data_IF_161838509363
#
_entry.id   IF_161838509363
#
_cell.length_a   1.000
_cell.length_b   1.000
_cell.length_c   1.000
_cell.angle_alpha   90.00
_cell.angle_beta   90.00
_cell.angle_gamma   90.00
#
_symmetry.space_group_name_H-M   'P 1'
#
loop_
_entity.id
_entity.type
_entity.pdbx_description
1 polymer ?
#
# COMPACT_ATOMS: atom_id res chain seq x y z
N UNK A 1 -22.69 2.31 60.53
CA UNK A 1 -22.46 1.91 61.75
C UNK A 1 -21.08 2.26 62.75
N UNK A 2 -21.47 3.29 63.39
CA UNK A 2 -20.22 4.46 64.23
C UNK A 2 -20.72 3.92 65.54
N UNK A 3 -21.80 3.27 65.97
CA UNK A 3 -22.10 3.30 67.77
C UNK A 3 -21.42 1.81 68.51
N UNK A 4 -20.24 0.96 67.86
CA UNK A 4 -20.08 -0.18 68.41
C UNK A 4 -19.13 -0.22 68.92
N UNK A 5 -18.01 0.81 68.52
CA UNK A 5 -16.11 0.80 68.59
C UNK A 5 -15.68 1.27 70.34
N UNK A 6 -16.68 1.60 71.27
CA UNK A 6 -16.73 1.57 72.35
C UNK A 6 -16.88 0.82 73.32
N UNK A 7 -17.84 0.55 73.07
CA UNK A 7 -18.98 -0.78 73.97
C UNK A 7 -18.34 -2.30 73.81
N UNK A 8 -17.19 -2.37 73.25
CA UNK A 8 -16.62 -3.80 73.10
C UNK A 8 -15.36 -4.00 73.26
N UNK A 9 -14.82 -2.88 73.87
CA UNK A 9 -13.45 -2.99 74.92
C UNK A 9 -13.62 -2.57 76.04
N UNK A 10 -15.09 -1.73 76.62
CA UNK A 10 -15.79 -1.83 77.62
C UNK A 10 -16.39 -2.59 78.64
N UNK A 11 -16.79 -3.87 77.39
CA UNK A 11 -17.64 -4.65 78.18
C UNK A 11 -16.00 -5.65 78.02
N UNK A 12 -15.31 -6.05 77.58
CA UNK A 12 -13.94 -6.51 77.78
C UNK A 12 -13.50 -5.92 78.87
N UNK A 13 -13.00 -5.12 79.34
CA UNK A 13 -12.68 -4.32 80.56
C UNK A 13 -13.90 -5.10 81.85
N UNK A 14 -14.88 -4.75 81.91
CA UNK A 14 -16.01 -5.62 83.09
C UNK A 14 -15.77 -6.55 82.91
N UNK A 15 -15.45 -7.48 81.89
CA UNK A 15 -15.23 -8.69 82.39
C UNK A 15 -14.03 -9.21 82.47
N UNK A 16 -12.85 -8.64 82.45
CA UNK A 16 -11.55 -8.54 83.00
C UNK A 16 -11.73 -8.44 84.32
N UNK A 17 -12.35 -7.03 85.11
CA UNK A 17 -12.57 -7.18 86.11
C UNK A 17 -13.62 -7.40 86.84
N UNK A 18 -14.76 -7.91 86.55
CA UNK A 18 -15.29 -9.22 86.92
C UNK A 18 -14.77 -10.74 87.35
N UNK A 19 -14.01 -10.91 86.55
CA UNK A 19 -13.19 -11.39 86.62
C UNK A 19 -11.90 -11.69 87.58
N UNK A 20 -11.32 -10.60 87.79
CA UNK A 20 -10.65 -10.50 88.83
C UNK A 20 -11.13 -10.31 89.99
N UNK A 21 -12.39 -9.71 90.39
CA UNK A 21 -13.04 -10.06 91.37
C UNK A 21 -13.81 -11.48 91.82
N UNK A 22 -13.88 -11.92 91.15
CA UNK A 22 -14.50 -13.37 91.36
C UNK A 22 -13.24 -14.57 91.47
N UNK A 23 -12.34 -13.65 91.15
CA UNK A 23 -10.88 -14.91 91.46
C UNK A 23 -10.48 -14.10 93.02
N UNK A 24 -10.40 -12.96 93.38
CA UNK A 24 -10.34 -12.94 94.64
C UNK A 24 -11.10 -12.95 95.70
N UNK A 25 -12.68 -13.07 95.72
CA UNK A 25 -13.25 -13.67 96.06
C UNK A 25 -13.64 -15.18 96.67
N UNK A 26 -13.25 -15.88 95.52
CA UNK A 26 -13.58 -17.06 95.73
C UNK A 26 -12.62 -17.69 96.24
N UNK A 27 -10.99 -17.88 95.70
CA UNK A 27 -9.92 -18.43 96.66
C UNK A 27 -9.00 -17.46 97.48
N UNK A 28 -9.36 -17.92 98.49
CA UNK A 28 -8.16 -16.95 99.66
C UNK A 28 -6.70 -17.78 99.34
N UNK A 29 -5.91 -16.39 98.78
CA UNK A 29 -4.21 -16.50 98.71
C UNK A 29 -3.56 -17.89 98.35
N UNK A 30 -3.58 -18.00 96.81
CA UNK A 30 -3.28 -18.79 96.11
C UNK A 30 -2.04 -18.09 95.14
N UNK A 31 -1.11 -17.95 95.50
CA UNK A 31 0.39 -17.39 94.81
C UNK A 31 0.19 -17.56 93.59
N UNK A 32 -0.67 -18.68 92.95
CA UNK A 32 -0.65 -19.16 91.27
C UNK A 32 -1.80 -18.38 90.91
N UNK A 33 -3.19 -17.34 91.76
CA UNK A 33 -3.83 -16.86 91.21
C UNK A 33 -2.98 -15.48 90.78
N UNK A 34 -2.15 -14.93 91.41
CA UNK A 34 -1.65 -13.73 91.40
C UNK A 34 -0.45 -14.02 89.37
N UNK A 35 0.34 -14.98 89.90
CA UNK A 35 0.96 -14.92 88.29
C UNK A 35 0.16 -15.49 87.02
N UNK A 36 -0.58 -16.04 87.37
CA UNK A 36 -1.99 -16.11 85.99
C UNK A 36 -2.02 -14.09 85.85
N UNK A 37 -2.49 -13.53 86.90
CA UNK A 37 -2.70 -12.49 86.48
C UNK A 37 -1.79 -11.36 86.27
N UNK A 38 -0.52 -11.77 86.33
CA UNK A 38 0.85 -10.97 86.09
C UNK A 38 1.27 -11.59 84.63
N UNK A 39 1.15 -12.26 84.02
CA UNK A 39 1.04 -13.01 82.79
C UNK A 39 0.06 -12.56 81.90
N UNK A 40 -1.23 -13.14 82.12
CA UNK A 40 -2.49 -12.92 81.26
C UNK A 40 -2.76 -11.47 81.20
N UNK A 41 -2.75 -10.23 82.03
CA UNK A 41 -2.96 -8.94 81.35
C UNK A 41 -2.09 -8.79 80.30
N UNK A 42 -0.40 -8.58 80.80
CA UNK A 42 0.42 -8.40 79.47
C UNK A 42 0.27 -8.83 78.25
N UNK A 43 -0.20 -10.40 77.77
CA UNK A 43 -0.47 -11.29 77.04
C UNK A 43 -1.67 -10.88 76.36
N UNK A 44 -2.70 -10.37 77.01
CA UNK A 44 -3.89 -10.02 76.27
C UNK A 44 -3.74 -8.92 75.34
N UNK A 45 -2.95 -7.59 76.47
CA UNK A 45 -2.66 -6.69 75.59
C UNK A 45 -1.96 -6.52 74.48
N UNK A 46 -0.73 -7.57 74.41
CA UNK A 46 -0.32 -7.77 73.31
C UNK A 46 -0.83 -8.51 72.24
N UNK A 47 -1.80 -9.14 72.43
CA UNK A 47 -2.72 -9.82 71.52
C UNK A 47 -3.78 -8.94 71.51
N UNK A 48 -4.73 -7.78 71.95
CA UNK A 48 -5.20 -7.32 71.85
C UNK A 48 -4.40 -5.86 70.75
N UNK A 49 -3.23 -5.67 70.90
CA UNK A 49 -2.31 -4.93 69.72
C UNK A 49 -1.91 -5.81 68.54
N UNK A 50 -1.90 -6.69 68.94
CA UNK A 50 -1.43 -7.71 67.43
C UNK A 50 -3.10 -7.80 66.45
N UNK A 51 -4.21 -7.89 66.97
CA UNK A 51 -5.47 -7.98 66.47
C UNK A 51 -5.62 -6.92 65.97
N UNK A 52 -5.45 -5.47 67.08
CA UNK A 52 -5.46 -4.10 66.09
C UNK A 52 -4.58 -3.59 64.84
N UNK A 53 -2.87 -3.97 65.43
CA UNK A 53 -2.02 -4.00 64.36
C UNK A 53 -2.65 -4.48 63.10
N UNK A 54 -2.96 -5.96 63.11
CA UNK A 54 -3.41 -6.81 62.01
C UNK A 54 -4.84 -6.85 61.09
N UNK A 55 -5.64 -5.78 61.62
CA UNK A 55 -6.93 -5.50 61.26
C UNK A 55 -6.66 -3.91 61.04
N UNK A 56 -5.71 -2.79 61.04
CA UNK A 56 -5.05 -1.78 60.59
C UNK A 56 -4.48 -1.99 59.17
N UNK A 57 -3.33 -2.86 59.16
CA UNK A 57 -2.26 -3.30 58.92
C UNK A 57 -2.80 -3.92 57.37
N UNK A 58 -3.74 -5.09 57.78
CA UNK A 58 -4.34 -6.03 56.54
C UNK A 58 -5.19 -5.77 56.28
N UNK A 59 -6.33 -5.27 56.43
CA UNK A 59 -7.07 -4.37 55.85
C UNK A 59 -7.05 -2.98 55.05
N UNK A 60 -6.49 -3.41 53.54
CA UNK A 60 -7.16 -2.54 52.64
C UNK A 60 -8.36 -2.95 52.61
N UNK A 61 -8.49 -2.02 52.65
CA UNK A 61 -10.49 -1.54 52.58
C UNK A 61 -10.97 -2.21 51.32
N UNK A 62 -11.84 -3.01 50.93
CA UNK A 62 -12.49 -3.50 49.49
C UNK A 62 -12.76 -1.90 48.84
N UNK A 63 -12.89 -0.88 49.44
CA UNK A 63 -13.37 0.39 48.53
C UNK A 63 -11.57 1.13 48.46
N UNK A 64 -10.49 0.76 48.30
CA UNK A 64 -9.55 1.32 48.17
C UNK A 64 -8.71 0.36 46.98
N UNK A 65 -9.29 -0.94 46.75
CA UNK A 65 -8.70 -1.31 46.36
C UNK A 65 -9.05 -1.72 44.83
N UNK A 66 -10.81 -1.29 45.03
CA UNK A 66 -11.44 -1.07 43.91
C UNK A 66 -11.33 0.22 43.14
N UNK A 67 -11.43 1.32 44.08
CA UNK A 67 -11.14 3.00 43.67
C UNK A 67 -9.76 2.54 43.36
N UNK A 68 -8.22 1.98 43.62
CA UNK A 68 -7.01 1.29 43.01
C UNK A 68 -7.12 1.08 41.58
N UNK A 69 -8.35 0.01 41.36
CA UNK A 69 -8.53 -0.34 40.13
C UNK A 69 -9.13 0.69 39.12
N UNK A 70 -10.05 1.42 39.41
CA UNK A 70 -10.58 1.85 38.71
C UNK A 70 -10.41 2.96 38.33
N UNK A 71 -9.06 3.61 38.70
CA UNK A 71 -8.30 4.70 38.59
C UNK A 71 -7.28 4.24 37.59
N UNK A 72 -6.78 2.94 37.90
CA UNK A 72 -5.64 2.46 37.11
C UNK A 72 -6.46 2.36 35.65
N UNK A 73 -7.69 1.62 35.80
CA UNK A 73 -8.47 1.43 34.15
C UNK A 73 -8.78 2.63 33.51
N UNK A 74 -9.48 3.65 34.35
CA UNK A 74 -9.08 5.28 33.44
C UNK A 74 -8.14 5.59 32.83
N UNK A 75 -7.10 5.51 33.39
CA UNK A 75 -5.27 6.02 33.38
C UNK A 75 -5.24 5.13 32.16
N UNK A 76 -5.09 3.48 32.39
CA UNK A 76 -4.38 3.17 30.90
C UNK A 76 -5.50 3.36 29.68
N UNK A 77 -6.56 3.64 29.63
CA UNK A 77 -8.08 4.07 29.12
C UNK A 77 -7.45 5.48 28.37
N UNK A 78 -6.98 6.19 28.92
CA UNK A 78 -6.31 7.32 28.82
C UNK A 78 -5.01 6.91 27.74
N UNK A 79 -4.26 6.47 28.26
CA UNK A 79 -2.86 6.08 27.77
C UNK A 79 -2.87 5.56 26.32
N UNK A 80 -3.59 4.88 26.09
CA UNK A 80 -4.32 4.08 24.85
C UNK A 80 -4.64 4.95 23.89
N UNK A 81 -6.44 5.73 24.48
CA UNK A 81 -6.35 6.94 23.73
C UNK A 81 -5.71 7.76 23.32
N UNK A 82 -4.49 8.47 24.16
CA UNK A 82 -3.62 9.45 23.95
C UNK A 82 -2.68 8.64 22.18
N UNK A 83 -2.08 7.60 22.60
CA UNK A 83 -1.46 6.95 21.60
C UNK A 83 -1.89 6.96 20.03
N UNK A 84 -3.35 6.51 20.49
CA UNK A 84 -4.13 6.30 19.36
C UNK A 84 -3.90 7.97 18.38
N UNK A 85 -3.82 8.85 19.05
CA UNK A 85 -4.26 10.12 18.80
C UNK A 85 -2.94 10.74 18.18
N UNK A 86 -1.89 10.08 18.90
CA UNK A 86 -0.40 10.75 18.07
C UNK A 86 -0.27 9.87 17.27
N UNK A 87 -0.25 8.44 16.93
CA UNK A 87 -0.53 7.40 15.58
C UNK A 87 -1.42 8.14 14.85
N UNK A 88 -2.59 9.10 14.73
CA UNK A 88 -2.87 9.75 13.33
C UNK A 88 -2.71 10.69 13.22
N UNK A 89 -2.13 11.60 14.12
CA UNK A 89 -0.77 12.62 13.38
C UNK A 89 0.00 12.32 12.88
N UNK A 90 1.45 11.50 13.47
CA UNK A 90 2.34 10.73 12.70
C UNK A 90 2.15 9.95 11.75
N UNK A 91 1.39 8.97 11.38
CA UNK A 91 1.11 8.06 10.41
C UNK A 91 0.33 8.77 9.21
N UNK A 92 -0.76 9.78 9.74
CA UNK A 92 -1.95 10.17 8.55
C UNK A 92 -1.68 11.41 8.30
N UNK A 93 -0.68 12.06 8.96
CA UNK A 93 -1.28 13.84 9.49
C UNK A 93 -2.46 14.64 9.48
N UNK A 94 -3.61 13.53 10.41
CA UNK A 94 -4.30 14.29 11.08
C UNK A 94 -4.15 14.66 12.63
N UNK A 95 -4.74 16.43 12.25
CA UNK A 95 -4.71 16.46 13.38
C UNK A 95 -5.29 16.34 14.61
N UNK A 96 -4.94 15.88 15.75
CA UNK A 96 -5.52 15.80 16.74
C UNK A 96 -5.69 16.75 17.98
N UNK A 97 -4.91 17.75 17.57
CA UNK A 97 -4.44 18.59 19.47
C UNK A 97 -5.50 19.19 19.91
N UNK A 98 -6.94 18.97 18.87
CA UNK A 98 -8.01 19.57 20.00
C UNK A 98 -8.19 18.66 20.87
N UNK A 99 -8.31 17.18 20.66
CA UNK A 99 -9.36 16.01 21.17
C UNK A 99 -7.66 15.64 22.21
N UNK A 100 -6.70 15.68 21.94
CA UNK A 100 -5.17 16.16 23.25
C UNK A 100 -5.62 17.03 24.23
N UNK A 101 -5.76 18.20 24.05
CA UNK A 101 -6.17 19.40 24.90
C UNK A 101 -7.03 19.08 25.77
N UNK A 102 -8.29 19.11 25.39
CA UNK A 102 -9.34 18.01 26.20
C UNK A 102 -9.09 17.14 26.78
N UNK A 103 -8.45 16.35 26.28
CA UNK A 103 -7.84 14.95 27.06
C UNK A 103 -6.97 15.57 28.27
N UNK A 104 -6.26 16.74 28.33
CA UNK A 104 -5.32 17.08 29.51
C UNK A 104 -6.08 17.38 30.83
N UNK A 105 -7.32 17.80 30.47
CA UNK A 105 -8.62 18.03 31.42
C UNK A 105 -8.77 16.41 31.96
N UNK A 106 -8.58 15.47 31.55
CA UNK A 106 -8.95 14.06 32.52
C UNK A 106 -7.06 13.97 33.03
N UNK A 107 -6.12 13.78 32.40
CA UNK A 107 -4.86 13.65 33.13
C UNK A 107 -4.71 14.68 34.44
N UNK A 108 -5.60 15.67 34.28
CA UNK A 108 -5.54 16.81 35.32
C UNK A 108 -6.56 16.32 36.82
N UNK A 109 -7.64 15.33 36.13
CA UNK A 109 -8.52 14.77 37.21
C UNK A 109 -7.83 13.59 37.22
N UNK A 110 -7.41 12.84 37.02
CA UNK A 110 -6.57 11.33 37.23
C UNK A 110 -5.18 11.93 38.44
N UNK A 111 -4.34 13.18 38.01
CA UNK A 111 -3.90 13.61 39.04
C UNK A 111 -4.00 13.81 40.26
N UNK A 112 -5.32 14.50 39.92
CA UNK A 112 -5.79 14.70 41.48
C UNK A 112 -6.81 13.50 42.52
N UNK A 113 -6.78 12.27 41.71
CA UNK A 113 -6.71 11.28 42.57
C UNK A 113 -5.79 10.31 42.77
N UNK A 114 -4.77 11.08 42.35
CA UNK A 114 -3.58 10.12 43.31
C UNK A 114 -2.75 9.51 41.96
N UNK A 115 -3.25 9.68 40.53
CA UNK A 115 -2.62 8.93 39.52
C UNK A 115 -1.82 9.65 38.06
N UNK A 116 -0.54 9.66 38.49
CA UNK A 116 0.32 10.46 37.35
C UNK A 116 0.58 9.49 36.12
N UNK A 117 0.06 9.89 35.06
CA UNK A 117 0.18 9.36 33.44
C UNK A 117 1.32 10.23 33.19
N UNK A 118 2.68 9.73 32.93
CA UNK A 118 3.49 10.37 32.30
C UNK A 118 4.32 9.22 31.41
N UNK A 119 4.01 8.40 30.28
CA UNK A 119 4.81 7.06 30.09
C UNK A 119 4.87 6.11 30.79
N UNK A 120 3.85 6.18 32.33
CA UNK A 120 3.96 5.56 33.09
C UNK A 120 2.89 5.44 34.13
N UNK A 121 2.32 4.90 34.40
CA UNK A 121 1.03 4.92 35.44
C UNK A 121 1.65 4.69 36.79
N UNK A 122 1.39 6.14 37.42
CA UNK A 122 2.02 5.76 39.11
C UNK A 122 0.76 6.11 39.91
N UNK A 123 0.60 5.51 40.71
CA UNK A 123 -0.35 5.89 42.04
C UNK A 123 0.07 5.63 43.13
N UNK A 124 -0.04 6.99 44.06
CA UNK A 124 0.18 7.71 45.11
C UNK A 124 -0.80 7.16 46.26
N UNK A 125 -1.10 6.33 46.74
CA UNK A 125 -1.71 5.67 47.21
C UNK A 125 -2.22 6.05 48.59
N UNK A 126 -1.85 7.09 49.30
CA UNK A 126 -1.83 8.29 50.07
C UNK A 126 -3.47 8.66 49.68
N UNK A 127 -3.20 9.80 48.74
CA UNK A 127 -3.77 10.21 47.79
C UNK A 127 -5.06 9.36 47.44
N UNK A 128 -4.68 8.16 47.25
CA UNK A 128 -5.97 7.55 46.77
C UNK A 128 -6.85 6.97 48.13
N UNK A 129 -6.82 7.13 48.91
CA UNK A 129 -7.43 6.44 50.17
C UNK A 129 -8.77 7.91 50.81
N UNK A 130 -7.59 9.68 50.47
CA UNK A 130 -8.38 10.08 50.41
C UNK A 130 -9.54 10.40 49.65
N UNK A 131 -10.06 9.84 48.45
CA UNK A 131 -10.72 10.01 47.10
C UNK A 131 -12.12 9.38 47.47
N UNK A 132 -13.32 10.14 47.11
CA UNK A 132 -14.75 9.54 46.92
C UNK A 132 -15.36 8.83 45.68
N UNK A 133 -15.82 7.81 45.97
CA UNK A 133 -16.15 7.42 44.32
C UNK A 133 -17.13 8.32 43.36
N UNK A 134 -17.42 9.73 43.67
CA UNK A 134 -18.25 10.65 42.90
C UNK A 134 -17.05 10.91 41.95
N UNK A 135 -15.53 11.29 42.71
CA UNK A 135 -15.00 11.82 42.02
C UNK A 135 -13.88 10.96 40.94
N UNK A 136 -13.89 9.72 41.04
CA UNK A 136 -13.47 8.39 40.23
C UNK A 136 -14.69 8.44 39.07
N UNK A 137 -15.98 8.54 39.13
CA UNK A 137 -16.99 8.54 38.35
C UNK A 137 -17.03 9.47 37.79
N UNK A 138 -16.81 11.08 38.31
CA UNK A 138 -17.12 12.21 37.30
C UNK A 138 -15.95 11.84 36.28
N UNK A 139 -14.73 11.75 36.90
CA UNK A 139 -13.45 11.91 35.71
C UNK A 139 -13.73 10.49 34.51
N UNK A 140 -14.37 8.97 34.82
CA UNK A 140 -14.91 8.14 34.02
C UNK A 140 -16.07 8.96 33.13
N UNK A 141 -17.01 9.90 33.52
CA UNK A 141 -17.83 10.47 32.72
C UNK A 141 -17.22 11.79 32.19
N UNK A 142 -16.68 12.23 32.51
CA UNK A 142 -15.71 13.48 31.78
C UNK A 142 -14.87 12.94 30.58
N UNK A 143 -14.12 11.89 30.67
CA UNK A 143 -13.29 11.17 29.65
C UNK A 143 -14.19 10.59 28.63
N UNK A 144 -15.67 9.93 28.90
CA UNK A 144 -16.60 9.48 27.42
C UNK A 144 -17.19 10.51 27.02
N UNK A 145 -17.59 11.62 27.80
CA UNK A 145 -17.87 12.85 27.10
C UNK A 145 -17.31 13.49 25.98
N UNK A 146 -15.94 13.21 26.63
CA UNK A 146 -14.91 13.98 25.92
C UNK A 146 -14.76 13.04 24.58
N UNK A 147 -14.34 11.71 24.71
CA UNK A 147 -14.30 11.08 23.77
C UNK A 147 -15.68 10.65 22.72
N UNK A 148 -16.58 10.60 23.50
CA UNK A 148 -17.97 10.83 22.36
C UNK A 148 -18.20 11.70 21.63
N UNK A 149 -17.65 13.11 22.12
CA UNK A 149 -17.80 14.45 21.09
C UNK A 149 -16.63 14.79 20.31
N UNK A 150 -15.21 14.05 20.67
CA UNK A 150 -14.47 13.91 19.83
C UNK A 150 -13.97 12.76 18.87
N UNK A 151 -14.43 11.79 18.84
CA UNK A 151 -14.62 10.50 17.82
C UNK A 151 -15.12 10.85 16.45
N UNK A 152 -16.03 11.95 17.05
CA UNK A 152 -17.57 12.09 15.68
C UNK A 152 -16.47 12.99 14.95
N UNK A 153 -16.02 14.12 15.63
CA UNK A 153 -14.46 15.20 14.76
C UNK A 153 -13.69 14.57 14.26
N UNK A 154 -12.79 12.74 14.36
CA UNK A 154 -11.91 12.63 14.33
C UNK A 154 -12.60 11.83 13.35
N UNK A 155 -13.45 11.58 12.89
CA UNK A 155 -14.43 10.32 11.84
C UNK A 155 -14.41 11.17 10.56
N UNK A 156 -15.48 12.47 10.47
CA UNK A 156 -14.96 13.39 9.70
C UNK A 156 -13.71 13.80 9.01
N UNK A 157 -12.52 14.03 10.10
CA UNK A 157 -11.18 13.76 9.73
C UNK A 157 -10.74 13.41 9.14
N UNK A 158 -10.91 11.73 9.36
CA UNK A 158 -10.65 10.39 8.51
C UNK A 158 -11.07 10.51 7.60
N UNK A 159 -12.67 10.57 7.00
CA UNK A 159 -13.10 10.78 5.70
C UNK A 159 -12.69 11.42 4.67
N UNK A 160 -12.34 13.18 5.39
CA UNK A 160 -11.68 13.63 4.44
C UNK A 160 -10.86 13.23 4.35
N UNK A 161 -9.72 12.70 4.60
CA UNK A 161 -8.27 12.60 4.51
C UNK A 161 -8.52 11.04 3.59
N UNK A 162 -9.65 10.24 3.51
CA UNK A 162 -9.41 8.86 2.72
C UNK A 162 -10.22 9.86 1.33
N UNK A 163 -10.59 10.83 1.14
CA UNK A 163 -11.35 11.81 0.41
C UNK A 163 -10.20 12.23 -0.34
N UNK A 164 -8.72 13.30 0.42
CA UNK A 164 -7.99 13.61 0.21
C UNK A 164 -6.81 12.26 -0.97
N UNK A 165 -6.61 11.50 -0.46
CA UNK A 165 -5.68 10.04 -1.02
C UNK A 165 -6.71 10.33 -2.51
N UNK A 166 -8.09 9.30 -2.34
CA UNK A 166 -8.94 9.27 -3.47
C UNK A 166 -8.77 10.41 -4.74
N UNK A 167 -8.45 11.56 -4.38
CA UNK A 167 -8.74 12.82 -5.32
C UNK A 167 -7.30 12.25 -5.95
N UNK A 168 -6.29 12.28 -5.32
CA UNK A 168 -4.13 12.10 -5.47
C UNK A 168 -4.01 11.02 -6.42
N UNK A 169 -5.09 10.16 -6.51
CA UNK A 169 -5.16 8.58 -7.23
C UNK A 169 -5.90 8.88 -8.39
N UNK A 170 -6.81 9.89 -8.26
CA UNK A 170 -7.93 10.43 -9.27
C UNK A 170 -6.95 11.27 -10.32
N UNK A 171 -6.13 12.10 -9.86
CA UNK A 171 -5.31 12.85 -10.46
C UNK A 171 -3.69 12.15 -10.97
N UNK A 172 -3.50 10.65 -10.33
CA UNK A 172 -2.28 10.41 -11.02
C UNK A 172 -3.29 9.55 -12.26
N UNK A 173 -4.28 8.95 -11.99
CA UNK A 173 -4.86 7.83 -13.29
C UNK A 173 -5.08 9.21 -14.46
N UNK A 174 -5.05 10.69 -14.18
CA UNK A 174 -5.86 11.28 -15.15
C UNK A 174 -3.99 11.70 -16.24
N UNK A 175 -3.01 11.74 -14.89
CA UNK A 175 -1.51 11.73 -15.56
C UNK A 175 -1.43 10.58 -16.71
N UNK A 176 -1.95 9.59 -16.25
CA UNK A 176 -1.70 8.28 -17.15
C UNK A 176 -1.47 7.26 -16.71
N UNK A 177 -1.36 7.24 -14.85
CA UNK A 177 -1.41 5.74 -14.61
C UNK A 177 -2.82 4.93 -14.88
N UNK A 178 -2.93 3.93 -15.71
CA UNK A 178 -4.03 3.65 -15.93
C UNK A 178 -4.40 2.45 -15.03
N UNK A 179 -3.68 1.14 -14.44
CA UNK A 179 -3.36 0.30 -14.08
C UNK A 179 -4.06 0.87 -12.46
N UNK A 180 -3.92 1.51 -11.93
CA UNK A 180 -4.41 1.73 -10.34
C UNK A 180 -6.03 2.10 -10.56
N UNK A 181 -6.72 2.02 -11.48
CA UNK A 181 -8.38 1.56 -11.39
C UNK A 181 -8.84 0.82 -10.74
N UNK A 182 -8.13 -0.14 -10.15
CA UNK A 182 -8.61 -1.03 -9.16
C UNK A 182 -8.58 -0.63 -7.73
N UNK A 183 -7.33 0.20 -7.54
CA UNK A 183 -7.16 0.69 -5.69
C UNK A 183 -8.18 1.94 -5.80
N UNK A 184 -8.14 2.61 -6.70
CA UNK A 184 -9.36 3.91 -6.81
C UNK A 184 -10.63 2.65 -6.40
N UNK A 185 -11.46 2.29 -6.66
CA UNK A 185 -12.23 1.45 -6.59
C UNK A 185 -12.34 1.16 -5.05
N UNK A 186 -11.45 0.07 -4.77
CA UNK A 186 -11.30 -0.55 -3.41
C UNK A 186 -11.49 0.99 -2.25
N UNK A 187 -10.73 2.08 -2.34
CA UNK A 187 -10.56 3.01 -1.69
C UNK A 187 -12.53 3.63 -1.70
N UNK A 188 -13.16 3.91 -2.57
CA UNK A 188 -14.19 4.33 -2.82
C UNK A 188 -15.36 3.67 -2.05
N UNK A 189 -15.17 2.11 -2.50
CA UNK A 189 -15.61 0.68 -1.56
C UNK A 189 -15.84 1.44 0.19
N UNK A 190 -14.36 1.10 0.59
CA UNK A 190 -14.36 1.24 1.43
C UNK A 190 -15.04 3.02 1.98
N UNK A 191 -14.93 3.88 1.98
CA UNK A 191 -15.76 4.89 2.12
C UNK A 191 -17.30 4.83 2.35
N UNK A 192 -17.50 4.17 1.07
CA UNK A 192 -19.58 3.90 1.40
C UNK A 192 -19.67 2.85 2.55
N UNK A 193 -18.47 2.19 2.74
CA UNK A 193 -18.69 0.86 3.96
C UNK A 193 -18.43 1.53 5.13
N UNK A 194 -17.74 2.91 5.13
CA UNK A 194 -17.67 3.58 6.42
C UNK A 194 -19.22 4.05 7.13
N UNK A 195 -19.98 4.05 6.71
CA UNK A 195 -21.15 4.42 6.64
C UNK A 195 -21.92 3.62 8.24
N UNK A 196 -21.19 2.45 8.32
CA UNK A 196 -21.93 1.04 9.60
C UNK A 196 -20.82 1.41 10.41
N UNK A 197 -19.69 2.14 10.41
CA UNK A 197 -18.63 1.81 11.42
C UNK A 197 -18.85 2.32 12.90
N UNK A 198 -18.87 1.49 13.94
CA UNK A 198 -19.32 2.33 15.00
C UNK A 198 -17.87 3.56 15.12
N UNK A 199 -18.08 4.47 15.49
CA UNK A 199 -17.29 5.96 15.61
C UNK A 199 -16.49 5.42 17.03
N UNK A 200 -15.46 4.61 16.84
CA UNK A 200 -14.09 4.45 18.29
C UNK A 200 -12.85 4.79 17.47
N UNK A 201 -12.39 5.44 18.05
CA UNK A 201 -11.08 5.82 17.35
C UNK A 201 -9.63 4.95 17.18
N UNK A 202 -9.94 3.60 18.01
CA UNK A 202 -9.53 1.98 17.36
C UNK A 202 -9.36 1.79 16.28
N UNK A 203 -11.35 1.61 16.15
CA UNK A 203 -11.76 0.93 14.95
C UNK A 203 -11.61 2.29 13.55
N UNK A 204 -11.56 3.43 13.79
CA UNK A 204 -10.96 4.40 12.83
C UNK A 204 -9.53 4.06 12.66
N UNK A 205 -8.88 3.86 13.41
CA UNK A 205 -6.81 3.38 12.99
C UNK A 205 -7.04 2.54 12.41
N UNK A 206 -7.91 1.48 12.67
CA UNK A 206 -7.65 0.15 12.00
C UNK A 206 -8.38 0.76 10.48
N UNK A 207 -9.22 1.34 10.26
CA UNK A 207 -10.04 1.37 8.84
C UNK A 207 -8.43 2.08 7.98
N UNK A 208 -8.30 3.51 8.90
CA UNK A 208 -6.94 4.01 8.42
C UNK A 208 -5.83 3.58 7.90
N UNK A 209 -5.38 2.06 8.47
CA UNK A 209 -4.78 1.29 8.29
C UNK A 209 -4.83 0.54 6.54
N UNK A 210 -5.96 0.18 6.67
CA UNK A 210 -6.60 -0.57 5.57
C UNK A 210 -6.37 0.17 4.38
N UNK A 211 -7.01 1.83 4.29
CA UNK A 211 -6.85 2.64 3.46
C UNK A 211 -5.56 2.58 2.61
N UNK A 212 -5.04 3.22 3.85
CA UNK A 212 -3.00 3.40 3.82
C UNK A 212 -2.76 2.32 3.24
N UNK A 213 -2.43 1.14 3.33
CA UNK A 213 -2.53 0.27 2.69
C UNK A 213 -2.76 0.12 1.29
N UNK A 214 -3.52 0.28 0.93
CA UNK A 214 -4.44 0.40 -0.23
C UNK A 214 -3.45 1.59 -1.10
N UNK A 215 -3.51 2.57 -0.44
CA UNK A 215 -2.61 4.01 -0.95
C UNK A 215 -1.50 3.53 -1.44
N UNK A 216 -0.82 3.26 -0.52
CA UNK A 216 0.17 2.57 -0.73
C UNK A 216 0.88 1.22 -1.88
N UNK A 217 0.24 0.43 -2.01
CA UNK A 217 -0.08 -0.23 -3.27
C UNK A 217 -0.20 0.43 -4.24
N UNK A 218 -0.95 1.46 -4.51
CA UNK A 218 -1.32 2.35 -5.67
C UNK A 218 0.00 3.02 -6.34
N UNK A 219 0.59 3.32 -5.18
CA UNK A 219 2.08 4.36 -5.41
C UNK A 219 2.88 2.97 -6.01
N UNK A 220 3.14 1.98 -5.39
CA UNK A 220 4.12 1.02 -6.23
C UNK A 220 3.82 0.80 -7.15
N UNK A 221 2.44 0.71 -7.29
CA UNK A 221 2.25 0.21 -9.23
C UNK A 221 2.75 1.07 -9.87
N UNK A 222 2.31 2.87 -9.65
CA UNK A 222 2.66 4.05 -10.01
C UNK A 222 4.53 3.72 -10.50
N UNK A 223 5.35 3.31 -9.09
CA UNK A 223 6.46 3.51 -9.49
C UNK A 223 7.14 2.42 -10.40
N UNK A 224 6.95 1.76 -10.12
CA UNK A 224 6.75 0.53 -11.41
C UNK A 224 6.71 0.91 -12.68
N UNK A 225 5.82 1.23 -13.24
CA UNK A 225 5.48 1.75 -14.52
C UNK A 225 6.25 3.28 -14.69
N UNK A 226 7.22 3.88 -14.04
CA UNK A 226 7.77 4.97 -14.22
C UNK A 226 9.05 4.77 -14.13
N UNK A 227 9.37 3.44 -13.49
CA UNK A 227 10.71 2.80 -13.77
C UNK A 227 10.79 1.84 -15.29
N UNK A 228 9.82 1.38 -15.53
CA UNK A 228 10.13 0.66 -16.83
C UNK A 228 9.70 2.05 -18.01
N UNK A 229 9.12 2.58 -18.02
CA UNK A 229 8.91 4.26 -19.17
C UNK A 229 10.31 4.80 -18.78
N UNK A 230 11.39 4.99 -17.89
CA UNK A 230 12.40 5.59 -18.01
C UNK A 230 13.58 4.70 -18.73
N UNK A 231 13.24 3.02 -18.38
CA UNK A 231 14.23 2.41 -19.02
C UNK A 231 14.08 2.41 -20.71
N UNK A 232 12.51 2.57 -20.68
CA UNK A 232 12.41 2.86 -22.54
C UNK A 232 12.32 4.10 -22.96
N UNK A 233 12.64 5.04 -22.16
CA UNK A 233 13.02 6.61 -22.38
C UNK A 233 14.67 6.69 -22.52
N UNK A 234 15.52 6.02 -22.14
CA UNK A 234 16.98 6.10 -21.82
C UNK A 234 17.29 4.98 -23.03
N UNK A 235 16.55 4.10 -23.57
CA UNK A 235 17.42 2.77 -24.55
C UNK A 235 16.53 3.58 -25.62
N UNK A 236 15.42 3.67 -25.57
CA UNK A 236 14.61 4.28 -27.16
C UNK A 236 15.05 5.92 -27.52
N UNK A 237 14.82 6.60 -26.39
CA UNK A 237 14.60 8.18 -27.06
C UNK A 237 16.45 8.60 -26.73
N UNK A 238 17.44 7.82 -26.36
CA UNK A 238 18.72 8.10 -25.77
C UNK A 238 18.66 9.54 -25.22
N UNK A 239 17.87 9.68 -24.33
CA UNK A 239 17.61 10.76 -23.41
C UNK A 239 18.36 10.87 -22.42
N UNK A 240 18.81 11.77 -21.54
CA UNK A 240 19.64 12.23 -20.42
C UNK A 240 18.38 12.03 -19.07
N UNK A 241 17.77 10.96 -18.70
CA UNK A 241 17.25 10.19 -17.46
C UNK A 241 17.77 10.98 -16.24
N UNK A 242 18.57 11.43 -15.75
CA UNK A 242 18.95 11.31 -14.77
C UNK A 242 18.45 12.25 -13.98
N UNK A 243 17.74 13.18 -14.16
CA UNK A 243 16.84 14.00 -13.01
C UNK A 243 15.78 12.73 -13.09
N UNK A 244 15.18 12.12 -13.74
CA UNK A 244 14.24 11.52 -13.58
C UNK A 244 13.99 10.27 -12.36
N UNK A 245 15.18 10.06 -12.54
CA UNK A 245 16.27 8.72 -11.54
C UNK A 245 15.88 9.09 -10.43
N UNK A 246 16.71 10.51 -9.89
CA UNK A 246 16.67 11.32 -9.06
C UNK A 246 15.24 10.79 -8.45
N UNK A 247 14.16 11.34 -8.88
CA UNK A 247 13.36 11.98 -8.57
C UNK A 247 12.38 10.79 -8.11
N UNK A 248 12.41 9.18 -8.88
CA UNK A 248 12.35 8.35 -8.79
C UNK A 248 12.78 7.56 -7.22
N UNK A 249 13.91 7.82 -6.98
CA UNK A 249 14.61 7.91 -5.91
C UNK A 249 13.73 8.64 -4.39
N UNK A 250 13.68 9.89 -4.71
CA UNK A 250 12.58 10.70 -3.83
C UNK A 250 11.47 10.48 -3.75
N UNK A 251 10.33 9.64 -4.21
CA UNK A 251 9.01 8.46 -4.21
C UNK A 251 9.36 7.02 -3.66
N UNK A 252 10.69 6.59 -3.86
CA UNK A 252 11.24 5.64 -3.08
C UNK A 252 11.08 5.80 -1.07
N UNK A 253 12.09 6.77 -1.03
CA UNK A 253 12.16 7.09 -0.12
C UNK A 253 11.10 7.65 0.98
N UNK A 254 9.67 9.01 -0.26
CA UNK A 254 8.90 9.05 0.57
C UNK A 254 7.87 8.07 0.69
N UNK A 255 7.74 6.79 0.32
CA UNK A 255 7.14 5.49 0.67
C UNK A 255 7.32 4.60 1.41
N UNK A 256 9.05 5.01 1.69
CA UNK A 256 9.54 4.18 2.90
C UNK A 256 9.22 4.80 4.13
N UNK A 257 8.88 6.30 3.98
CA UNK A 257 8.76 7.35 5.08
C UNK A 257 7.15 6.93 5.49
N UNK A 258 6.21 6.74 4.84
CA UNK A 258 4.76 6.91 4.65
C UNK A 258 4.13 7.91 4.43
N UNK A 259 5.19 9.01 3.33
CA UNK A 259 4.59 10.05 2.74
C UNK A 259 4.27 10.18 1.89
N UNK A 260 2.78 9.84 1.55
CA UNK A 260 2.48 9.43 0.47
C UNK A 260 1.97 10.89 -0.41
N UNK A 261 1.53 11.92 0.39
CA UNK A 261 0.91 13.17 -0.34
C UNK A 261 2.75 13.64 -0.85
N UNK A 262 3.66 13.48 -1.05
CA UNK A 262 4.88 14.03 -1.48
C UNK A 262 5.35 12.61 -2.70
N UNK A 263 5.39 11.61 -2.13
CA UNK A 263 4.97 10.77 -3.01
C UNK A 263 4.00 10.37 -4.69
N UNK A 264 2.97 10.79 -4.06
CA UNK A 264 2.25 11.70 -5.67
C UNK A 264 2.26 12.70 -6.20
N UNK A 265 2.80 13.77 -5.75
CA UNK A 265 3.30 15.00 -6.43
C UNK A 265 4.40 14.56 -7.21
N UNK A 266 5.33 14.25 -6.97
CA UNK A 266 6.53 14.15 -7.70
C UNK A 266 6.08 12.89 -9.00
N UNK A 267 5.81 11.43 -8.56
CA UNK A 267 5.29 10.61 -9.43
C UNK A 267 4.27 11.17 -10.40
N UNK A 268 3.53 12.37 -10.27
CA UNK A 268 3.27 13.26 -11.18
C UNK A 268 3.61 13.91 -12.07
N UNK A 269 4.71 14.83 -11.76
CA UNK A 269 5.54 15.31 -12.15
C UNK A 269 6.97 14.44 -13.08
N UNK A 270 7.04 13.21 -12.84
CA UNK A 270 7.64 12.29 -13.38
C UNK A 270 6.82 11.80 -14.77
N UNK A 271 5.84 11.43 -14.40
CA UNK A 271 4.88 11.10 -15.63
C UNK A 271 4.76 11.78 -16.75
N UNK A 272 4.20 12.90 -16.13
CA UNK A 272 4.54 14.27 -17.51
C UNK A 272 5.65 14.61 -17.98
N UNK A 273 6.78 14.14 -17.15
CA UNK A 273 8.17 14.61 -17.89
C UNK A 273 8.61 13.45 -18.80
N UNK A 274 7.98 12.23 -18.34
CA UNK A 274 8.06 10.69 -19.04
C UNK A 274 7.52 11.17 -20.27
N UNK A 275 5.96 11.80 -20.66
CA UNK A 275 5.70 11.74 -21.73
C UNK A 275 5.49 12.81 -22.44
N UNK A 276 6.63 13.91 -22.11
CA UNK A 276 7.45 14.75 -22.99
C UNK A 276 8.33 14.56 -23.52
N UNK A 277 9.62 13.43 -22.67
CA UNK A 277 10.97 13.19 -23.47
C UNK A 277 10.38 12.19 -24.22
N UNK A 278 9.33 11.35 -24.00
CA UNK A 278 9.27 10.14 -24.97
C UNK A 278 8.71 10.13 -26.78
N UNK A 279 7.40 11.86 -26.46
CA UNK A 279 6.61 12.35 -27.29
C UNK A 279 7.19 12.46 -28.52
N UNK A 280 8.76 12.48 -28.87
CA UNK A 280 9.26 12.84 -30.29
C UNK A 280 9.37 11.31 -31.06
N UNK A 281 10.17 11.03 -30.01
CA UNK A 281 10.62 9.33 -30.36
C UNK A 281 8.91 8.06 -30.46
N UNK A 282 8.02 8.59 -29.92
CA UNK A 282 6.94 7.81 -30.12
C UNK A 282 5.99 7.81 -31.46
N UNK A 283 5.70 9.55 -31.59
CA UNK A 283 5.71 10.35 -32.71
C UNK A 283 6.54 9.84 -34.34
N UNK A 284 7.43 9.55 -33.74
CA UNK A 284 8.20 9.04 -34.74
C UNK A 284 8.44 7.46 -35.41
N UNK A 285 8.60 6.90 -34.01
CA UNK A 285 8.42 5.19 -33.85
C UNK A 285 6.92 4.75 -34.81
N UNK A 286 5.91 5.52 -34.54
CA UNK A 286 4.37 5.24 -34.54
C UNK A 286 4.06 5.49 -36.50
N UNK A 287 4.73 6.59 -36.61
CA UNK A 287 4.48 7.10 -38.19
C UNK A 287 5.89 6.05 -38.93
N UNK A 288 6.56 5.60 -38.92
CA UNK A 288 7.60 4.48 -39.23
C UNK A 288 7.08 3.25 -39.23
N UNK A 289 6.12 2.68 -38.51
CA UNK A 289 5.17 1.14 -37.92
C UNK A 289 4.51 1.48 -38.88
N UNK A 290 3.31 2.79 -39.01
CA UNK A 290 2.38 2.40 -40.45
C UNK A 290 2.87 2.21 -41.86
N UNK A 291 3.81 3.44 -42.02
CA UNK A 291 4.43 3.39 -43.12
C UNK A 291 4.93 2.11 -43.61
N UNK A 292 5.92 0.97 -42.28
CA UNK A 292 5.90 -0.35 -43.10
C UNK A 292 4.70 -1.27 -43.58
N UNK A 293 3.67 -1.06 -42.81
CA UNK A 293 2.54 -1.54 -42.62
C UNK A 293 2.16 -1.17 -44.64
N UNK A 294 2.13 0.12 -44.80
CA UNK A 294 1.45 0.19 -46.25
C UNK A 294 2.24 -0.57 -46.98
N UNK A 295 3.69 -0.58 -46.96
CA UNK A 295 4.39 -1.55 -48.09
C UNK A 295 4.20 -2.66 -47.87
N UNK A 296 4.12 -3.58 -46.66
CA UNK A 296 3.77 -4.57 -46.46
C UNK A 296 2.64 -4.73 -47.26
N UNK A 297 1.34 -4.20 -47.02
CA UNK A 297 -0.08 -4.59 -47.96
C UNK A 297 0.04 -4.59 -49.40
N UNK A 298 0.78 -3.66 -49.65
CA UNK A 298 1.33 -3.34 -51.19
C UNK A 298 2.00 -4.83 -51.75
N UNK A 299 2.86 -5.60 -51.09
CA UNK A 299 3.51 -6.74 -51.53
C UNK A 299 2.53 -7.77 -51.18
N UNK A 300 1.79 -8.04 -49.72
CA UNK A 300 1.20 -9.26 -49.58
C UNK A 300 0.25 -9.38 -50.42
N UNK A 301 0.29 -11.01 -51.31
CA UNK A 301 -0.63 -11.32 -52.40
C UNK A 301 -2.07 -11.86 -52.00
N UNK A 302 -1.99 -12.26 -50.81
CA UNK A 302 -3.09 -13.30 -50.03
C UNK A 302 -3.82 -12.54 -48.81
N UNK A 303 -5.23 -12.64 -49.50
CA UNK A 303 -6.20 -11.94 -48.71
C UNK A 303 -6.03 -12.39 -46.98
N UNK A 304 -5.65 -13.10 -46.45
CA UNK A 304 -5.43 -13.78 -45.31
C UNK A 304 -5.09 -13.02 -44.53
N UNK A 305 -3.11 -12.95 -45.36
CA UNK A 305 -2.42 -12.07 -44.52
C UNK A 305 -2.28 -10.22 -44.54
N UNK A 306 -3.44 -10.15 -45.43
CA UNK A 306 -3.74 -8.58 -45.41
C UNK A 306 -4.96 -8.41 -44.31
N UNK A 307 -5.40 -9.51 -43.60
CA UNK A 307 -6.38 -8.83 -42.56
C UNK A 307 -5.54 -9.18 -41.83
N UNK A 308 -4.46 -10.06 -41.48
CA UNK A 308 -3.88 -9.86 -39.99
C UNK A 308 -2.86 -8.66 -39.79
N UNK A 309 -2.13 -8.15 -41.09
CA UNK A 309 -2.01 -6.76 -41.33
C UNK A 309 -2.56 -5.58 -40.62
N UNK A 310 -3.57 -5.41 -40.92
CA UNK A 310 -4.70 -4.37 -40.96
C UNK A 310 -5.47 -4.46 -39.12
N UNK A 311 -5.53 -5.57 -39.18
CA UNK A 311 -5.65 -6.16 -37.45
C UNK A 311 -4.60 -5.26 -36.81
N UNK A 312 -3.14 -5.57 -37.11
CA UNK A 312 -1.55 -4.55 -36.09
C UNK A 312 -1.54 -3.52 -36.29
N UNK A 313 -2.01 -2.91 -38.25
CA UNK A 313 -2.56 -1.64 -38.31
C UNK A 313 -3.63 -0.60 -36.92
N UNK A 314 -4.70 -1.36 -36.81
CA UNK A 314 -5.63 -1.06 -35.39
C UNK A 314 -4.85 -0.97 -34.53
N UNK A 315 -4.26 -1.89 -33.87
CA UNK A 315 -2.96 -2.35 -32.63
C UNK A 315 -2.30 -0.66 -32.46
N UNK A 316 -1.66 -0.56 -33.83
CA UNK A 316 -0.72 0.36 -33.58
C UNK A 316 -1.62 1.88 -33.33
N UNK A 317 -2.72 1.93 -34.19
CA UNK A 317 -3.02 3.73 -34.58
C UNK A 317 -4.25 3.27 -32.65
N UNK A 318 -4.81 2.66 -32.01
CA UNK A 318 -5.34 2.62 -30.78
C UNK A 318 -4.22 3.12 -29.64
N UNK A 319 -2.62 2.80 -29.95
CA UNK A 319 -1.53 3.83 -29.56
C UNK A 319 -1.72 5.47 -29.47
N UNK A 320 -2.38 5.86 -28.79
CA UNK A 320 -2.53 7.55 -28.63
C UNK A 320 -1.35 8.05 -27.99
N UNK A 321 -0.91 7.63 -26.73
CA UNK A 321 0.17 8.29 -25.61
C UNK A 321 1.16 8.09 -25.45
N UNK A 322 2.46 8.84 -25.58
CA UNK A 322 3.73 8.41 -25.27
C UNK A 322 4.13 7.44 -24.45
N UNK A 323 3.42 7.33 -23.57
CA UNK A 323 3.47 6.57 -22.33
C UNK A 323 3.38 4.77 -22.61
N UNK A 324 2.28 4.92 -23.49
CA UNK A 324 2.00 3.34 -24.25
C UNK A 324 3.30 3.06 -25.41
N UNK A 325 4.45 4.10 -25.36
CA UNK A 325 5.94 3.40 -25.95
C UNK A 325 6.22 1.85 -26.42
N UNK A 326 6.15 1.46 -25.09
CA UNK A 326 6.20 -0.14 -24.95
C UNK A 326 5.32 -0.85 -25.38
N UNK A 327 4.24 -0.81 -25.35
CA UNK A 327 3.18 -1.77 -25.97
C UNK A 327 3.10 -0.99 -27.78
N UNK A 328 3.50 -0.06 -27.82
CA UNK A 328 4.09 0.39 -29.19
C UNK A 328 4.94 -0.38 -30.30
N UNK A 329 6.02 -0.76 -29.11
CA UNK A 329 7.24 -1.68 -29.63
C UNK A 329 6.88 -3.08 -29.42
N UNK A 330 6.16 -3.70 -28.89
CA UNK A 330 5.54 -4.99 -28.67
C UNK A 330 4.69 -5.10 -30.36
N UNK A 331 4.00 -4.18 -30.75
CA UNK A 331 2.98 -4.63 -31.78
C UNK A 331 4.43 -4.70 -33.14
N UNK A 332 5.24 -3.67 -32.92
CA UNK A 332 6.49 -3.31 -33.91
C UNK A 332 7.28 -4.44 -34.17
N UNK A 333 7.38 -4.88 -32.95
CA UNK A 333 8.11 -6.29 -33.21
C UNK A 333 7.34 -7.58 -34.09
N UNK A 334 5.80 -7.59 -33.46
CA UNK A 334 5.26 -8.69 -34.65
C UNK A 334 4.75 -7.99 -35.87
N UNK A 335 4.76 -7.14 -35.83
CA UNK A 335 5.14 -6.39 -37.67
C UNK A 335 6.00 -6.67 -38.30
N UNK A 336 7.90 -7.04 -38.07
CA UNK A 336 8.68 -6.83 -38.62
C UNK A 336 8.70 -8.37 -38.50
N UNK A 337 8.48 -9.44 -37.45
CA UNK A 337 8.34 -10.77 -37.82
C UNK A 337 7.62 -11.20 -38.99
N UNK A 338 5.96 -10.56 -39.14
CA UNK A 338 5.13 -11.11 -40.40
C UNK A 338 6.08 -10.47 -41.22
N UNK A 339 6.59 -8.72 -41.38
CA UNK A 339 7.50 -8.46 -42.66
C UNK A 339 8.45 -9.67 -42.88
N UNK A 340 9.05 -10.06 -42.22
CA UNK A 340 10.50 -10.94 -42.73
C UNK A 340 9.56 -12.16 -43.23
N UNK A 341 8.80 -12.79 -42.81
CA UNK A 341 7.79 -13.77 -43.01
C UNK A 341 7.00 -13.94 -44.43
N UNK A 342 6.68 -12.61 -44.83
CA UNK A 342 6.31 -12.09 -45.64
C UNK A 342 7.15 -12.09 -47.38
N UNK A 343 8.36 -11.49 -46.87
CA UNK A 343 9.19 -11.18 -47.78
C UNK A 343 10.26 -12.58 -48.23
N UNK A 344 9.94 -13.67 -46.74
CA UNK A 344 10.51 -14.71 -47.34
C UNK A 344 9.87 -15.27 -48.03
N UNK A 345 8.17 -15.70 -48.27
CA UNK A 345 7.12 -16.59 -48.56
C UNK A 345 7.36 -15.83 -50.35
N UNK A 346 7.64 -14.41 -50.38
CA UNK A 346 7.77 -14.36 -52.13
C UNK A 346 9.11 -14.53 -52.13
N UNK A 347 10.21 -14.44 -51.93
CA UNK A 347 11.45 -15.11 -52.24
C UNK A 347 11.13 -16.75 -52.53
N UNK A 348 10.76 -17.26 -51.87
CA UNK A 348 9.94 -18.93 -52.31
C UNK A 348 9.44 -18.85 -53.51
N UNK A 349 8.73 -18.09 -54.02
CA UNK A 349 7.86 -18.07 -54.82
C UNK A 349 8.46 -17.67 -55.65
N UNK A 350 9.45 -16.70 -56.07
CA UNK A 350 10.05 -16.68 -56.87
C UNK A 350 10.88 -17.90 -57.58
N UNK A 351 11.48 -18.17 -56.47
CA UNK A 351 12.34 -19.47 -56.59
C UNK A 351 11.89 -20.86 -57.41
N UNK A 352 10.79 -20.85 -57.37
CA UNK A 352 9.35 -21.58 -57.47
C UNK A 352 9.34 -21.57 -58.95
N UNK A 353 8.85 -20.46 -59.43
CA UNK A 353 8.64 -19.81 -60.42
C UNK A 353 10.01 -19.80 -61.65
N UNK A 354 11.08 -19.40 -61.07
CA UNK A 354 12.25 -19.55 -61.85
C UNK A 354 12.56 -21.08 -61.75
N UNK A 355 12.52 -21.76 -60.97
CA UNK A 355 12.57 -23.41 -61.27
C UNK A 355 11.64 -24.21 -62.03
N UNK A 356 10.70 -23.94 -62.41
CA UNK A 356 9.34 -24.20 -63.65
C UNK A 356 9.65 -23.02 -64.66
N UNK A 357 10.18 -22.60 -65.10
CA UNK A 357 10.66 -21.95 -65.97
C UNK A 357 11.63 -22.65 -66.60
N UNK A 358 12.54 -22.87 -65.43
CA UNK A 358 13.73 -23.94 -66.02
C UNK A 358 13.45 -25.51 -66.64
N UNK A 359 12.51 -25.92 -66.32
CA UNK A 359 11.81 -27.12 -66.68
C UNK A 359 10.93 -27.05 -67.87
N UNK A 360 10.54 -25.58 -68.02
CA UNK A 360 9.73 -25.73 -69.46
C UNK A 360 10.44 -25.08 -70.53
N UNK A 361 11.65 -24.40 -70.63
CA UNK A 361 12.96 -23.30 -70.90
C UNK A 361 14.14 -24.51 -70.93
N UNK A 362 14.35 -25.48 -71.23
CA UNK A 362 15.99 -25.37 -70.58
C UNK A 362 16.47 -24.71 -71.19
N UNK A 363 17.82 -24.22 -71.08
CA UNK A 363 18.36 -23.00 -71.71
C UNK A 363 19.27 -23.83 -72.56
N UNK A 364 19.78 -23.22 -73.84
CA UNK A 364 20.32 -24.03 -74.76
C UNK A 364 22.17 -23.45 -74.16
N UNK A 365 23.23 -24.52 -73.75
CA UNK A 365 24.19 -24.55 -73.51
C UNK A 365 25.22 -22.73 -73.49
N UNK A 366 24.62 -21.76 -73.55
CA UNK A 366 25.26 -20.69 -74.14
C UNK A 366 24.79 -19.80 -72.90
N UNK A 367 23.58 -19.96 -72.76
CA UNK A 367 22.99 -18.62 -71.57
C UNK A 367 22.25 -19.62 -70.27
N UNK A 368 22.97 -19.63 -69.25
CA UNK A 368 22.12 -20.51 -68.14
C UNK A 368 20.94 -19.10 -67.53
N UNK A 369 20.18 -20.10 -66.95
CA UNK A 369 19.38 -19.23 -65.73
C UNK A 369 19.96 -18.53 -64.65
N UNK A 370 19.75 -17.78 -64.26
CA UNK A 370 19.72 -16.50 -63.17
C UNK A 370 19.00 -17.17 -62.63
N UNK A 371 19.15 -17.65 -60.98
CA UNK A 371 18.65 -18.00 -59.89
C UNK A 371 18.94 -16.81 -58.91
N UNK A 372 18.04 -15.40 -59.80
CA UNK A 372 18.37 -14.50 -58.74
C UNK A 372 18.12 -14.54 -57.33
N UNK A 373 16.61 -15.24 -56.94
CA UNK A 373 16.23 -15.26 -55.77
C UNK A 373 17.56 -16.06 -54.88
N UNK A 374 18.27 -16.99 -55.51
CA UNK A 374 18.84 -17.78 -54.69
C UNK A 374 20.92 -16.51 -54.28
N UNK A 375 21.11 -15.67 -55.25
CA UNK A 375 21.43 -14.88 -55.01
C UNK A 375 21.71 -13.96 -54.57
N UNK A 376 20.41 -14.03 -54.14
CA UNK A 376 19.93 -12.74 -53.00
C UNK A 376 19.54 -13.41 -51.69
N UNK A 377 19.96 -14.49 -51.41
CA UNK A 377 19.84 -14.94 -49.86
C UNK A 377 20.47 -14.70 -48.58
N UNK A 378 21.90 -13.44 -48.86
CA UNK A 378 22.81 -13.45 -48.04
C UNK A 378 21.79 -12.00 -47.87
N UNK A 379 21.36 -11.18 -48.40
CA UNK A 379 20.87 -9.82 -47.83
C UNK A 379 19.33 -10.06 -47.28
N UNK A 380 18.84 -11.64 -47.57
CA UNK A 380 17.48 -11.46 -46.41
C UNK A 380 18.34 -12.11 -45.39
N UNK A 381 19.14 -12.77 -45.20
CA UNK A 381 20.13 -12.91 -44.01
C UNK A 381 20.33 -11.66 -43.13
N UNK A 382 20.70 -10.42 -43.81
CA UNK A 382 21.82 -9.23 -43.35
C UNK A 382 19.93 -8.78 -42.58
N UNK A 383 18.91 -9.26 -43.72
CA UNK A 383 17.69 -8.67 -43.13
C UNK A 383 17.23 -9.57 -41.53
N UNK A 384 17.42 -10.50 -41.22
CA UNK A 384 17.33 -11.25 -39.78
C UNK A 384 17.88 -11.07 -39.06
N UNK A 385 19.28 -10.46 -39.03
CA UNK A 385 19.78 -9.93 -38.43
C UNK A 385 20.21 -8.69 -38.21
N UNK A 386 19.65 -7.58 -38.71
CA UNK A 386 18.81 -6.23 -38.30
C UNK A 386 17.97 -6.20 -36.70
N UNK A 387 18.48 -5.53 -36.11
CA UNK A 387 17.98 -5.64 -34.83
C UNK A 387 16.40 -4.53 -34.66
N UNK A 388 15.33 -5.08 -34.11
CA UNK A 388 14.56 -4.61 -33.99
C UNK A 388 14.01 -3.07 -33.67
N UNK A 389 15.14 -2.76 -32.58
CA UNK A 389 15.70 -1.62 -32.10
C UNK A 389 15.49 -0.51 -32.64
N UNK A 390 15.93 -0.77 -34.14
CA UNK A 390 16.30 -0.03 -35.24
C UNK A 390 15.09 0.45 -36.50
N UNK A 391 14.12 0.28 -36.16
CA UNK A 391 12.66 0.18 -37.14
C UNK A 391 13.27 1.36 -38.05
N UNK A 392 13.80 2.26 -37.68
CA UNK A 392 13.89 3.20 -39.65
C UNK A 392 14.68 2.30 -40.14
N UNK A 393 15.96 1.93 -39.93
CA UNK A 393 16.80 1.06 -40.61
C UNK A 393 16.48 0.03 -41.59
N UNK A 394 15.38 -0.62 -40.89
CA UNK A 394 14.79 -1.98 -41.02
C UNK A 394 13.53 -1.65 -42.13
N UNK A 395 13.22 -0.57 -41.85
CA UNK A 395 12.24 0.07 -42.64
C UNK A 395 12.52 0.01 -44.16
N UNK A 396 13.63 1.06 -44.30
CA UNK A 396 14.66 1.49 -45.70
C UNK A 396 15.04 0.20 -46.30
N UNK A 397 16.07 -0.77 -45.14
CA UNK A 397 16.29 -2.48 -46.17
C UNK A 397 15.23 -2.90 -46.39
N UNK A 398 14.06 -3.35 -45.89
CA UNK A 398 13.06 -4.11 -46.44
C UNK A 398 12.36 -3.50 -47.34
N UNK A 399 11.69 -2.03 -47.59
CA UNK A 399 11.58 -1.65 -48.77
C UNK A 399 12.64 -1.35 -49.93
N UNK A 400 13.60 -1.52 -50.01
CA UNK A 400 14.81 -1.96 -51.03
C UNK A 400 14.65 -3.54 -51.51
N UNK A 401 14.44 -4.36 -50.62
CA UNK A 401 14.83 -5.86 -51.03
C UNK A 401 12.93 -5.78 -51.44
N UNK A 402 12.14 -5.63 -50.55
CA UNK A 402 10.46 -5.52 -51.02
C UNK A 402 9.81 -5.20 -52.45
N UNK A 403 10.55 -4.11 -53.06
CA UNK A 403 10.28 -3.59 -53.79
C UNK A 403 10.90 -4.10 -55.37
N UNK A 404 12.29 -4.76 -54.99
CA UNK A 404 13.12 -5.63 -56.10
C UNK A 404 12.58 -6.86 -55.97
N UNK A 405 12.54 -7.64 -55.22
CA UNK A 405 11.54 -9.01 -54.99
C UNK A 405 9.92 -8.93 -55.40
N UNK A 406 9.43 -7.85 -55.38
CA UNK A 406 8.07 -7.64 -56.38
C UNK A 406 8.27 -7.47 -57.77
N UNK A 407 8.88 -6.77 -58.33
CA UNK A 407 9.07 -6.26 -59.75
C UNK A 407 9.96 -7.79 -60.17
N UNK A 408 10.56 -8.45 -59.67
CA UNK A 408 11.11 -9.76 -59.84
C UNK A 408 10.05 -11.04 -60.31
N UNK A 409 8.89 -11.00 -58.94
CA UNK A 409 7.77 -11.57 -58.85
C UNK A 409 7.01 -11.59 -60.19
N UNK A 410 6.15 -10.57 -60.56
CA UNK A 410 5.80 -10.03 -61.76
C UNK A 410 6.45 -10.18 -62.67
N UNK A 411 7.69 -10.48 -63.30
CA UNK A 411 7.98 -10.21 -64.46
C UNK A 411 8.36 -12.08 -64.49
N UNK A 412 9.19 -12.55 -63.73
CA UNK A 412 9.03 -14.48 -63.90
C UNK A 412 7.93 -15.01 -63.73
N UNK A 413 6.39 -14.50 -63.18
CA UNK A 413 5.63 -14.98 -63.44
C UNK A 413 4.65 -14.90 -64.86
N UNK A 414 5.01 -13.50 -65.31
CA UNK A 414 4.57 -12.86 -66.94
C UNK A 414 5.44 -13.96 -67.68
N UNK A 415 6.62 -13.80 -67.43
CA UNK A 415 7.66 -15.44 -68.49
C UNK A 415 7.26 -16.52 -68.42
N UNK A 416 6.78 -17.08 -67.57
CA UNK A 416 6.53 -18.01 -67.05
C UNK A 416 5.05 -18.46 -68.31
N UNK A 417 4.12 -17.76 -67.54
CA UNK A 417 2.93 -17.51 -68.41
C UNK A 417 3.05 -17.37 -70.13
N UNK A 418 4.40 -16.61 -70.47
CA UNK A 418 4.31 -16.59 -72.29
C UNK A 418 4.83 -17.98 -72.58
N UNK A 419 6.09 -18.59 -71.60
CA UNK A 419 6.24 -19.68 -72.11
C UNK A 419 5.23 -20.97 -72.27
N UNK A 420 4.33 -20.95 -71.17
CA UNK A 420 3.17 -22.12 -71.32
C UNK A 420 2.35 -21.18 -72.29
N UNK A 421 1.97 -20.24 -72.73
CA UNK A 421 1.10 -20.22 -73.89
C UNK A 421 2.06 -20.11 -75.33
N UNK A 422 3.19 -20.04 -75.32
CA UNK A 422 3.77 -20.74 -76.73
C UNK A 422 4.06 -22.36 -76.67
N UNK A 423 3.95 -23.06 -75.91
CA UNK A 423 4.45 -24.77 -75.39
C UNK A 423 3.02 -25.76 -75.79
N UNK A 424 1.43 -24.67 -75.51
CA UNK A 424 0.58 -25.20 -76.57
C UNK A 424 -0.15 -24.76 -77.50
#
# INVERSE_FOLDING_TARGET
MKGYSIFVPLALFALIVIGVILLFALVPYSDLAITIILIFIPAMIGVSFLVRYLVTVRKRSVREKVMERDIKGIANRYAEQMRILYDFEDKYAISTKEFRDALAKVKEGLFELGCAVNGKIRIDRAKVRKVVFADVEWVIKMFEVIKDRHEVVLYSRVLDKCRDYLRSLKELKNAGYDDIRGQIKQIENRIRESEGIKVNSLELSMFMNGVASIMEEALRICLRDVQDLEVVGRESAKADTARIRTDIKIVEHSLEHGNYENATKVLKSVIERLAGLLKDAFDGYKAHALELIEVLLEISGKEEDKKEVEEIRKNIETCMSPLQMQKLREFGDVLIKKSKSTLEAIYNEIFEIESEILKESPPPEVYPVEFWAEDKKDEIEELRSTSASDIERFIHRYRLLASDAHSRLVYDSRRLKDIKALSN
#
